data_IF_400201068319
#
_entry.id   IF_400201068319
#
_cell.length_a   1.000
_cell.length_b   1.000
_cell.length_c   1.000
_cell.angle_alpha   90.00
_cell.angle_beta   90.00
_cell.angle_gamma   90.00
#
_symmetry.space_group_name_H-M   'P 1'
#
loop_
_entity.id
_entity.type
_entity.pdbx_description
1 polymer ?
#
# COMPACT_ATOMS: atom_id res chain seq x y z
N UNK A 1 -5.34 4.73 -2.11
CA UNK A 1 -4.61 3.97 -1.90
C UNK A 1 -4.94 3.01 -3.69
N UNK A 2 -3.81 3.27 -4.41
CA UNK A 2 -4.53 2.43 -5.61
C UNK A 2 -2.94 1.44 -6.11
N UNK A 3 -3.70 0.52 -6.68
CA UNK A 3 -2.16 -0.49 -6.54
C UNK A 3 -0.60 0.02 -6.91
N UNK A 4 -0.60 0.91 -7.75
CA UNK A 4 0.69 1.59 -8.59
C UNK A 4 0.92 2.46 -7.58
N UNK A 5 -0.19 3.50 -6.76
CA UNK A 5 0.50 4.31 -5.87
C UNK A 5 1.01 3.98 -4.90
N UNK A 6 0.23 2.28 -3.82
CA UNK A 6 0.90 1.54 -2.91
C UNK A 6 2.15 1.41 -2.83
N UNK A 7 2.54 0.86 -4.49
CA UNK A 7 4.43 0.62 -4.38
C UNK A 7 4.91 1.66 -4.17
N UNK A 8 4.95 3.07 -4.62
CA UNK A 8 5.13 4.29 -4.38
C UNK A 8 5.42 4.51 -2.97
N UNK A 9 4.15 4.46 -1.92
CA UNK A 9 4.09 4.87 -0.98
C UNK A 9 4.67 3.73 0.06
N UNK A 10 4.77 2.51 -0.38
CA UNK A 10 5.36 1.68 0.74
C UNK A 10 6.88 1.56 0.66
N UNK A 11 7.30 1.78 -0.86
CA UNK A 11 8.81 1.94 -0.92
C UNK A 11 8.79 3.11 -0.03
N UNK A 12 8.45 4.73 0.10
CA UNK A 12 8.67 5.64 0.34
C UNK A 12 8.43 5.58 2.12
N UNK A 13 7.43 4.95 2.69
CA UNK A 13 7.14 4.64 3.86
C UNK A 13 8.25 3.90 4.66
N UNK A 14 8.61 2.38 3.98
CA UNK A 14 10.04 1.87 3.90
C UNK A 14 11.67 2.54 4.63
N UNK A 15 11.52 3.30 3.18
CA UNK A 15 12.42 4.42 3.57
C UNK A 15 12.24 5.76 4.55
N UNK A 16 11.65 5.40 5.25
CA UNK A 16 11.00 6.33 6.19
C UNK A 16 11.16 5.77 7.80
N UNK A 17 10.69 4.91 8.07
CA UNK A 17 11.00 3.80 8.78
C UNK A 17 12.34 3.19 9.13
N UNK A 18 13.08 2.94 7.90
CA UNK A 18 14.69 2.92 7.99
C UNK A 18 15.44 4.35 8.34
N UNK A 19 15.06 5.29 8.17
CA UNK A 19 15.45 6.76 8.86
C UNK A 19 15.31 6.85 10.20
N UNK A 20 14.46 6.46 10.48
CA UNK A 20 13.42 6.69 12.37
C UNK A 20 14.31 5.51 12.90
N UNK A 21 14.41 4.74 12.69
CA UNK A 21 14.82 3.39 13.00
C UNK A 21 16.54 4.09 13.46
N UNK A 22 16.98 4.39 12.24
CA UNK A 22 18.60 4.29 12.50
C UNK A 22 19.19 5.65 13.55
N UNK A 23 18.28 6.59 14.30
CA UNK A 23 18.43 7.01 15.20
C UNK A 23 18.59 5.93 16.49
N UNK A 24 18.35 5.18 16.94
CA UNK A 24 18.62 4.04 17.70
C UNK A 24 19.93 3.60 17.86
N UNK A 25 20.17 3.64 19.44
CA UNK A 25 21.85 3.22 18.99
C UNK A 25 22.19 1.01 19.30
N UNK A 26 21.14 0.78 20.23
CA UNK A 26 20.86 -0.60 20.46
C UNK A 26 20.21 -1.38 19.11
N UNK A 27 21.16 -2.51 18.52
CA UNK A 27 20.23 -3.33 17.13
C UNK A 27 18.95 -3.98 17.56
N UNK A 28 18.66 -4.68 18.97
CA UNK A 28 17.79 -5.41 19.23
C UNK A 28 16.78 -4.74 19.30
N UNK A 29 16.36 -3.60 19.47
CA UNK A 29 15.25 -2.63 19.42
C UNK A 29 14.97 -1.65 18.07
N UNK A 30 16.67 -1.69 17.00
CA UNK A 30 15.93 -1.23 15.96
C UNK A 30 15.89 -2.92 15.15
N UNK A 31 15.58 -3.42 15.00
CA UNK A 31 15.60 -4.87 14.73
C UNK A 31 13.80 -5.21 15.06
N UNK A 32 13.12 -4.50 16.11
CA UNK A 32 12.02 -4.70 17.30
C UNK A 32 10.74 -3.13 16.59
N UNK A 33 11.74 -2.46 16.49
CA UNK A 33 10.73 -1.21 16.24
C UNK A 33 10.80 -1.46 14.21
N UNK A 34 11.51 -1.81 13.69
CA UNK A 34 11.84 -1.97 12.01
C UNK A 34 10.03 -3.05 11.86
N UNK A 35 10.54 -4.28 12.73
CA UNK A 35 9.52 -4.98 12.48
C UNK A 35 8.06 -4.81 12.75
N UNK A 36 7.92 -4.16 14.24
CA UNK A 36 6.79 -3.33 14.67
C UNK A 36 5.89 -2.56 13.43
N UNK A 37 6.57 -1.73 12.96
CA UNK A 37 6.47 -0.53 11.87
C UNK A 37 6.17 -1.34 10.94
N UNK A 38 6.89 -2.42 10.62
CA UNK A 38 6.38 -3.14 9.30
C UNK A 38 5.18 -3.54 9.20
N UNK A 39 4.85 -4.25 10.37
CA UNK A 39 3.33 -4.95 10.60
C UNK A 39 2.55 -4.16 10.51
N UNK A 40 2.41 -2.95 11.17
CA UNK A 40 1.47 -1.75 11.50
C UNK A 40 1.68 -1.13 10.11
N UNK A 41 1.81 -1.22 9.31
CA UNK A 41 1.99 -0.88 7.85
C UNK A 41 1.20 -1.59 6.67
N UNK A 42 1.56 -2.91 6.62
CA UNK A 42 0.96 -3.54 6.41
C UNK A 42 -0.54 -3.87 6.34
N UNK A 43 -0.86 -4.02 7.78
CA UNK A 43 -1.97 -4.16 8.47
C UNK A 43 -2.50 -2.88 8.18
N UNK A 44 -2.45 -1.28 8.37
CA UNK A 44 -3.18 -0.11 7.80
C UNK A 44 -3.50 -0.42 6.23
N UNK A 45 -2.68 -0.87 5.80
CA UNK A 45 -2.71 -0.77 4.15
C UNK A 45 -3.63 -1.98 3.65
N UNK A 46 -3.45 -3.24 4.44
CA UNK A 46 -4.88 -4.69 4.33
C UNK A 46 -6.39 -3.28 4.41
N UNK A 47 -6.25 -2.88 5.64
CA UNK A 47 -7.64 -2.60 6.52
C UNK A 47 -7.98 -1.93 5.61
N UNK A 48 -7.31 -0.60 4.72
CA UNK A 48 -7.91 0.54 3.89
C UNK A 48 -7.91 -0.63 2.15
N UNK A 49 -7.44 -0.83 1.49
CA UNK A 49 -7.02 -1.42 0.00
C UNK A 49 -8.19 -2.68 0.33
N UNK A 50 -8.53 -3.56 0.84
CA UNK A 50 -9.17 -4.95 0.87
C UNK A 50 -10.85 -4.13 0.57
N UNK A 51 -11.02 -3.68 1.91
CA UNK A 51 -12.59 -2.92 1.93
C UNK A 51 -12.66 -2.15 0.72
N UNK A 52 -11.86 -1.44 -0.10
CA UNK A 52 -11.90 -0.56 -1.11
C UNK A 52 -11.91 -1.74 -2.12
N UNK A 53 -11.54 -2.53 -2.40
CA UNK A 53 -11.21 -3.49 -3.92
C UNK A 53 -12.40 -3.86 -4.02
N UNK A 54 -13.17 -4.36 -2.91
CA UNK A 54 -14.31 -4.92 -2.81
C UNK A 54 -15.67 -4.11 -2.63
N UNK A 55 -15.33 -2.82 -2.97
CA UNK A 55 -16.56 -1.62 -2.73
C UNK A 55 -17.24 -1.76 -1.54
N UNK A 56 -16.44 -2.23 -0.43
CA UNK A 56 -17.52 -1.94 0.85
C UNK A 56 -17.84 -0.57 0.94
N UNK A 57 -19.61 -0.46 0.31
CA UNK A 57 -19.72 1.04 1.44
C UNK A 57 -20.13 1.01 2.92
N UNK A 58 -19.86 0.41 3.32
CA UNK A 58 -20.26 0.41 4.81
C UNK A 58 -19.18 0.97 5.61
N UNK A 59 -17.58 0.59 5.14
CA UNK A 59 -16.48 0.91 5.66
C UNK A 59 -16.43 2.54 5.62
N UNK A 60 -15.85 3.21 6.65
CA UNK A 60 -16.04 5.24 6.63
C UNK A 60 -15.23 5.39 6.00
N UNK A 61 -13.88 5.18 5.75
CA UNK A 61 -12.94 5.70 5.06
C UNK A 61 -13.11 5.48 3.37
N UNK A 62 -13.83 4.37 3.01
CA UNK A 62 -14.49 4.38 1.39
C UNK A 62 -15.16 5.85 0.95
N UNK A 63 -16.23 6.49 1.58
CA UNK A 63 -16.34 7.52 1.16
C UNK A 63 -15.47 8.77 1.47
N UNK A 64 -14.49 8.82 2.15
CA UNK A 64 -13.58 9.85 2.01
C UNK A 64 -12.85 9.91 1.55
N UNK A 65 -12.34 8.58 0.70
CA UNK A 65 -11.54 8.13 -0.21
C UNK A 65 -12.04 8.25 -1.37
N UNK A 66 -13.22 8.18 -1.62
CA UNK A 66 -14.46 8.58 -3.13
C UNK A 66 -14.93 10.08 -3.14
N UNK A 67 -15.20 10.62 -2.18
CA UNK A 67 -14.85 12.01 -2.53
C UNK A 67 -13.52 12.96 -2.77
N UNK A 68 -12.80 12.53 -1.94
CA UNK A 68 -11.11 12.70 -2.47
C UNK A 68 -11.07 12.50 -4.05
N UNK A 69 -11.42 11.58 -4.34
CA UNK A 69 -10.98 11.33 -5.65
C UNK A 69 -11.82 11.74 -6.95
N UNK A 70 -12.99 12.21 -6.51
CA UNK A 70 -14.29 12.90 -6.89
C UNK A 70 -14.10 14.65 -7.14
N UNK A 71 -13.29 14.81 -6.10
CA UNK A 71 -12.98 16.26 -6.13
C UNK A 71 -11.36 16.36 -6.54
N UNK A 72 -10.72 15.73 -7.38
CA UNK A 72 -9.91 16.15 -8.59
C UNK A 72 -10.05 16.86 -9.70
N UNK A 73 -9.90 16.98 -10.50
CA UNK A 73 -9.86 17.82 -11.94
C UNK A 73 -9.29 17.37 -12.38
N UNK A 74 -8.94 16.27 -12.33
CA UNK A 74 -8.87 14.77 -13.39
C UNK A 74 -9.85 14.06 -14.08
N UNK A 75 -9.82 13.70 -15.75
CA UNK A 75 -10.47 12.88 -16.08
C UNK A 75 -11.14 11.96 -15.24
N UNK A 76 -12.24 11.27 -14.21
CA UNK A 76 -13.15 10.30 -13.18
C UNK A 76 -13.06 8.90 -13.61
N UNK A 77 -11.94 8.57 -14.15
CA UNK A 77 -11.82 7.53 -14.68
C UNK A 77 -12.19 6.05 -13.61
N UNK A 78 -12.99 6.54 -12.48
CA UNK A 78 -12.93 5.30 -11.45
C UNK A 78 -14.60 6.12 -10.64
N UNK A 79 -15.76 4.95 -10.93
CA UNK A 79 -16.25 5.51 -10.05
C UNK A 79 -17.02 4.43 -9.06
N UNK A 80 -15.72 3.34 -8.51
CA UNK A 80 -15.99 3.14 -7.73
C UNK A 80 -14.56 2.47 -6.72
N UNK A 81 -14.71 2.16 -5.73
CA UNK A 81 -12.73 1.78 -5.05
C UNK A 81 -12.51 0.66 -6.14
N UNK A 82 -12.87 -0.40 -6.22
CA UNK A 82 -12.10 -1.23 -7.48
C UNK A 82 -11.56 -0.71 -8.63
N UNK A 83 -12.54 0.29 -9.01
CA UNK A 83 -12.02 0.83 -10.21
C UNK A 83 -10.59 1.66 -9.86
N UNK A 84 -10.65 2.30 -8.64
CA UNK A 84 -9.50 3.26 -8.39
C UNK A 84 -8.72 2.55 -8.08
N UNK A 85 -8.90 1.61 -7.18
CA UNK A 85 -7.51 0.53 -7.20
C UNK A 85 -6.95 -0.06 -8.47
N UNK A 86 -7.60 -0.30 -9.31
CA UNK A 86 -6.88 -0.90 -10.82
C UNK A 86 -6.44 0.24 -11.90
N UNK A 87 -7.15 1.26 -11.60
CA UNK A 87 -6.93 2.50 -12.78
C UNK A 87 -5.92 3.86 -12.05
N UNK A 88 -5.92 3.67 -10.75
CA UNK A 88 -5.38 4.67 -10.33
C UNK A 88 -5.47 6.25 -10.55
N UNK A 89 -6.99 5.88 -10.36
CA UNK A 89 -7.48 7.23 -10.82
C UNK A 89 -7.03 8.37 -11.86
N UNK A 90 -5.82 7.99 -12.64
CA UNK A 90 -5.37 8.56 -13.66
C UNK A 90 -5.13 7.46 -15.07
N UNK A 91 -4.73 6.29 -14.32
CA UNK A 91 -4.84 5.70 -16.29
C UNK A 91 -5.55 4.96 -16.19
N UNK A 92 -6.47 4.50 -17.54
CA UNK A 92 -7.24 3.86 -17.53
C UNK A 92 -7.21 2.63 -18.30
N UNK A 93 -6.87 1.57 -17.42
CA UNK A 93 -6.33 0.22 -17.58
C UNK A 93 -7.64 -0.78 -17.73
N UNK A 94 -8.72 -0.30 -16.61
CA UNK A 94 -9.89 -1.33 -17.32
C UNK A 94 -10.75 -0.02 -17.34
N UNK A 95 -11.74 -0.32 -18.80
CA UNK A 95 -13.18 0.56 -18.78
C UNK A 95 -14.30 0.51 -17.31
N UNK A 96 -14.18 1.46 -17.00
CA UNK A 96 -15.03 1.47 -15.38
C UNK A 96 -16.89 0.62 -15.99
N UNK A 97 -17.42 -0.34 -15.68
CA UNK A 97 -18.90 -1.07 -16.10
C UNK A 97 -19.68 0.05 -15.45
N UNK A 98 -20.45 0.72 -16.37
CA UNK A 98 -21.56 1.35 -15.63
C UNK A 98 -22.73 -0.05 -15.27
N UNK A 99 -22.90 -0.62 -15.75
CA UNK A 99 -23.81 -1.97 -15.13
C UNK A 99 -23.17 -2.62 -13.73
N UNK A 100 -22.28 -2.47 -12.93
CA UNK A 100 -21.86 -2.55 -11.40
C UNK A 100 -22.25 -1.77 -11.12
N UNK A 101 -22.60 -0.07 -11.00
CA UNK A 101 -23.43 0.54 -10.43
C UNK A 101 -24.34 0.07 -9.16
N UNK A 102 -25.53 -0.61 -9.87
CA UNK A 102 -26.41 -0.72 -9.28
C UNK A 102 -26.32 -2.34 -8.19
N UNK A 103 -25.47 -2.83 -8.85
CA UNK A 103 -24.64 -4.38 -7.90
C UNK A 103 -24.17 -3.71 -6.55
N UNK A 104 -23.47 -2.82 -6.82
CA UNK A 104 -22.75 -2.62 -5.40
C UNK A 104 -23.41 -1.85 -4.15
N UNK A 105 -24.51 -1.08 -4.36
CA UNK A 105 -25.59 -1.13 -3.30
C UNK A 105 -26.00 -2.33 -2.58
N UNK A 106 -26.15 -3.39 -3.08
CA UNK A 106 -26.64 -5.18 -2.52
C UNK A 106 -25.06 -5.61 -1.76
N UNK A 107 -24.10 -4.91 -1.83
CA UNK A 107 -23.07 -4.72 -0.25
C UNK A 107 -22.10 -6.08 -0.29
N UNK A 108 -21.78 -6.95 -1.66
CA UNK A 108 -20.52 -6.86 -2.38
C UNK A 108 -20.25 -8.24 -3.46
N UNK A 109 -19.27 -7.58 -4.21
CA UNK A 109 -19.03 -7.52 -5.52
C UNK A 109 -18.50 -8.98 -5.61
N UNK A 110 -19.19 -9.73 -6.32
CA UNK A 110 -18.58 -11.00 -7.42
C UNK A 110 -17.28 -10.41 -8.32
N UNK A 111 -16.22 -10.34 -7.86
CA UNK A 111 -14.96 -10.21 -8.98
C UNK A 111 -14.83 -10.98 -9.97
N UNK A 112 -14.82 -10.92 -11.00
CA UNK A 112 -13.85 -12.58 -11.88
C UNK A 112 -12.97 -12.84 -11.60
N UNK A 113 -12.96 -13.92 -11.73
CA UNK A 113 -11.68 -14.74 -11.14
C UNK A 113 -10.85 -14.29 -11.11
N UNK A 114 -10.55 -13.83 -12.60
CA UNK A 114 -9.18 -13.34 -13.29
C UNK A 114 -8.82 -11.98 -12.37
N UNK A 115 -9.50 -10.99 -12.42
CA UNK A 115 -9.33 -9.76 -11.45
C UNK A 115 -9.11 -10.06 -10.00
N UNK A 116 -10.03 -11.08 -9.51
CA UNK A 116 -9.52 -11.24 -8.19
C UNK A 116 -8.48 -11.85 -8.12
N UNK A 117 -7.70 -12.97 -8.86
CA UNK A 117 -6.49 -13.62 -8.90
C UNK A 117 -5.35 -12.79 -8.97
N UNK A 118 -5.66 -11.71 -9.89
CA UNK A 118 -4.67 -10.76 -9.85
C UNK A 118 -3.97 -9.72 -8.79
N UNK A 119 -5.71 -8.90 -8.28
CA UNK A 119 -5.59 -8.54 -7.14
C UNK A 119 -5.11 -9.48 -5.80
N UNK A 120 -5.36 -10.71 -5.72
CA UNK A 120 -4.72 -11.36 -4.81
C UNK A 120 -3.32 -11.28 -4.44
N UNK A 121 -2.47 -11.12 -5.79
CA UNK A 121 -1.37 -11.43 -6.41
C UNK A 121 -0.44 -10.12 -5.63
N UNK A 122 -1.17 -8.81 -6.33
CA UNK A 122 -0.97 -7.88 -5.90
C UNK A 122 -0.99 -7.20 -4.92
N UNK A 123 -1.55 -7.73 -3.89
CA UNK A 123 -1.71 -7.55 -2.54
C UNK A 123 -0.72 -8.46 -1.53
N UNK A 124 -0.40 -9.31 -2.25
CA UNK A 124 0.54 -10.19 -1.63
C UNK A 124 1.71 -9.66 -1.61
N UNK A 125 2.46 -9.05 -2.40
CA UNK A 125 3.10 -8.51 -3.02
C UNK A 125 2.98 -6.92 -2.00
N UNK A 126 2.29 -6.35 -1.31
CA UNK A 126 2.75 -5.55 -0.39
C UNK A 126 3.65 -5.81 0.76
N UNK A 127 4.00 -6.42 1.18
CA UNK A 127 5.46 -6.50 2.33
C UNK A 127 6.43 -6.13 1.75
N UNK A 128 6.39 -7.25 0.14
CA UNK A 128 7.71 -6.93 -0.64
C UNK A 128 8.05 -5.72 -1.19
N UNK A 129 6.81 -5.07 -1.67
CA UNK A 129 6.99 -3.68 -1.77
C UNK A 129 7.59 -2.86 -0.28
N UNK A 130 7.18 -3.21 0.46
CA UNK A 130 7.78 -2.27 2.08
C UNK A 130 9.20 -2.99 2.33
N UNK A 131 9.29 -4.34 2.18
CA UNK A 131 10.62 -4.72 2.33
C UNK A 131 11.81 -3.81 1.52
N UNK A 132 11.13 -3.90 0.39
CA UNK A 132 12.31 -2.66 -0.98
C UNK A 132 12.61 -1.77 -0.36
N UNK A 133 11.55 -1.28 0.41
CA UNK A 133 11.62 0.36 0.75
C UNK A 133 12.71 0.62 2.11
N UNK A 134 12.83 -0.89 2.96
CA UNK A 134 13.59 -0.92 3.90
C UNK A 134 14.92 -0.87 3.35
N UNK A 135 14.95 -1.67 2.62
CA UNK A 135 16.28 -2.16 2.12
C UNK A 135 17.29 -1.08 1.45
N UNK A 136 16.08 -0.14 0.66
CA UNK A 136 16.42 1.06 -0.30
C UNK A 136 16.92 2.37 0.77
N UNK A 137 16.30 2.21 1.90
CA UNK A 137 16.75 3.13 3.01
C UNK A 137 18.03 3.04 4.24
N UNK A 138 17.88 1.02 3.76
CA UNK A 138 19.36 1.25 4.85
C UNK A 138 20.26 1.49 4.05
N UNK A 139 20.28 0.94 2.68
CA UNK A 139 21.46 1.48 2.07
C UNK A 139 21.60 3.16 1.92
N UNK A 140 20.65 3.96 1.68
CA UNK A 140 20.45 5.39 1.58
C UNK A 140 21.19 6.26 3.40
N UNK A 141 20.80 5.65 4.03
CA UNK A 141 20.78 5.96 5.20
C UNK A 141 21.99 5.40 6.25
N UNK A 142 22.84 4.34 5.42
CA UNK A 142 23.42 4.17 5.89
C UNK A 142 23.18 3.23 7.87
N UNK A 143 23.80 2.17 7.69
CA UNK A 143 24.85 1.58 9.19
C UNK A 143 25.19 2.31 9.31
N UNK A 144 26.01 2.59 10.69
CA UNK A 144 26.61 4.07 11.07
C UNK A 144 28.16 3.23 10.84
N UNK A 145 29.45 4.31 10.52
CA UNK A 145 30.07 3.82 10.21
C UNK A 145 31.24 2.93 11.43
N UNK A 146 30.52 3.04 13.10
CA UNK A 146 30.72 2.19 13.92
C UNK A 146 30.82 1.05 13.79
N UNK A 147 29.84 0.27 12.72
CA UNK A 147 29.60 -0.99 12.24
C UNK A 147 30.50 -1.79 11.66
N UNK A 148 31.06 -0.18 10.29
CA UNK A 148 32.76 -1.06 9.53
C UNK A 148 33.64 -1.17 10.59
N UNK A 149 33.76 -0.72 11.77
CA UNK A 149 34.95 -1.64 12.49
C UNK A 149 34.90 -3.04 13.55
N UNK A 150 33.89 -3.74 13.04
CA UNK A 150 33.55 -4.93 13.50
C UNK A 150 33.31 -5.99 12.51
N UNK A 151 33.83 -5.73 11.02
CA UNK A 151 33.54 -6.76 9.80
C UNK A 151 35.42 -7.18 9.89
N UNK A 152 36.04 -7.25 10.86
CA UNK A 152 37.14 -7.56 11.46
C UNK A 152 37.55 -8.64 11.99
N UNK A 153 36.44 -9.23 12.98
CA UNK A 153 36.45 -10.05 13.59
C UNK A 153 35.31 -11.06 13.54
N UNK A 154 34.90 -11.58 12.83
CA UNK A 154 34.26 -13.24 12.42
C UNK A 154 34.30 -13.57 10.85
#
# INVERSE_FOLDING_TARGET
>A
MSFILDVFLLLGIGMAISWLVKRKRINHLRKTLTLLFSVVTIAVFYTVAIPLYVNNIYFPPYWMMMKFVWSLPLPVFSFMGRDFMINSGVLQITTPNIMDLPASLLGVFITDPTSLGLAIVLFALYPFWLYLGILAGRFLFGSRPEEKGMLGAF
#
